data_IF_360181614138
#
_entry.id   IF_360181614138
#
_cell.length_a   1.000
_cell.length_b   1.000
_cell.length_c   1.000
_cell.angle_alpha   90.00
_cell.angle_beta   90.00
_cell.angle_gamma   90.00
#
_symmetry.space_group_name_H-M   'P 1'
#
loop_
_entity.id
_entity.type
_entity.pdbx_description
1 polymer ?
#
# COMPACT_ATOMS: atom_id res chain seq x y z
N UNK A 1 26.08 20.69 -27.89
CA UNK A 1 26.26 20.48 -26.67
C UNK A 1 25.22 20.17 -25.07
N UNK A 2 25.12 19.46 -25.27
CA UNK A 2 24.04 19.59 -23.84
C UNK A 2 24.14 19.91 -22.84
N UNK A 3 22.71 20.80 -22.56
CA UNK A 3 22.81 21.62 -21.25
C UNK A 3 23.41 21.10 -20.27
N UNK A 4 23.86 21.82 -19.24
CA UNK A 4 24.32 21.25 -17.55
C UNK A 4 23.00 20.82 -16.98
N UNK A 5 22.77 20.11 -16.63
CA UNK A 5 21.72 19.69 -15.55
C UNK A 5 21.60 20.16 -14.30
N UNK A 6 21.21 21.08 -14.46
CA UNK A 6 21.08 21.60 -13.10
C UNK A 6 21.19 20.62 -11.69
N UNK A 7 22.09 20.45 -10.67
CA UNK A 7 21.98 19.50 -9.63
C UNK A 7 20.67 19.96 -8.82
N UNK A 8 19.81 18.10 -9.12
CA UNK A 8 18.64 18.76 -8.29
C UNK A 8 18.40 18.84 -6.82
N UNK A 9 17.70 20.09 -6.65
CA UNK A 9 17.44 20.90 -5.34
C UNK A 9 17.37 19.55 -4.25
N UNK A 10 18.49 19.58 -3.37
CA UNK A 10 17.86 18.89 -2.14
C UNK A 10 16.75 19.31 -1.34
N UNK A 11 16.09 18.72 -1.23
CA UNK A 11 14.89 18.50 -0.66
C UNK A 11 14.49 18.82 1.04
N UNK A 12 13.80 19.39 1.53
CA UNK A 12 13.80 19.86 2.49
C UNK A 12 12.71 19.15 3.60
N UNK A 13 12.92 20.13 4.86
CA UNK A 13 11.46 20.01 5.98
C UNK A 13 9.78 18.60 5.66
N UNK A 14 9.66 19.75 4.31
CA UNK A 14 8.55 19.94 4.11
C UNK A 14 7.84 18.28 3.59
N UNK A 15 9.35 17.97 2.92
CA UNK A 15 9.46 16.48 1.77
C UNK A 15 9.94 16.12 2.68
N UNK A 16 10.49 15.80 3.28
CA UNK A 16 12.07 14.42 4.25
C UNK A 16 11.07 14.15 5.55
N UNK A 17 10.15 15.68 6.04
CA UNK A 17 9.72 15.58 7.72
C UNK A 17 10.73 16.39 8.35
N UNK A 18 10.29 16.36 9.63
CA UNK A 18 11.26 16.81 10.59
C UNK A 18 13.21 16.77 10.64
N UNK A 19 13.37 15.63 10.23
CA UNK A 19 14.71 14.83 10.46
C UNK A 19 15.48 15.08 8.70
N UNK A 20 14.79 15.70 7.99
CA UNK A 20 15.53 15.99 6.67
C UNK A 20 16.58 15.93 6.26
N UNK A 21 17.49 16.67 7.11
CA UNK A 21 18.72 16.50 7.64
C UNK A 21 19.78 15.91 8.42
N UNK A 22 19.02 14.83 8.87
CA UNK A 22 19.32 13.98 9.77
C UNK A 22 20.73 12.87 9.19
N UNK A 23 21.69 12.98 9.14
CA UNK A 23 23.07 11.89 9.03
C UNK A 23 22.63 10.62 9.63
N UNK A 24 22.19 10.48 10.76
CA UNK A 24 22.19 8.75 11.31
C UNK A 24 21.06 9.39 12.93
N UNK A 25 19.95 8.30 12.54
CA UNK A 25 18.82 7.66 13.64
C UNK A 25 19.71 7.73 15.13
N UNK A 26 18.56 7.48 16.19
CA UNK A 26 19.48 7.53 17.95
C UNK A 26 19.52 5.74 17.41
N UNK A 27 20.55 5.17 18.10
CA UNK A 27 21.13 3.95 18.09
C UNK A 27 20.00 2.90 18.43
N UNK A 28 19.38 3.38 19.90
CA UNK A 28 18.05 2.24 20.23
C UNK A 28 16.79 2.28 19.39
N UNK A 29 16.90 3.85 18.63
CA UNK A 29 15.66 3.49 17.93
C UNK A 29 16.02 2.83 16.55
N UNK A 30 17.48 2.46 15.76
CA UNK A 30 17.78 1.55 14.55
C UNK A 30 17.74 -0.24 15.71
N UNK A 31 17.78 -0.15 16.99
CA UNK A 31 18.05 -1.56 16.83
C UNK A 31 16.33 -2.23 17.05
N UNK A 32 15.36 -1.37 17.81
CA UNK A 32 14.22 -1.53 17.64
C UNK A 32 13.32 -1.86 16.15
N UNK A 33 13.87 -1.58 15.46
CA UNK A 33 13.43 -1.10 13.86
C UNK A 33 14.38 -2.58 13.32
N UNK A 34 15.31 -2.98 13.62
CA UNK A 34 15.87 -3.90 13.50
C UNK A 34 15.51 -5.69 13.93
N UNK A 35 14.73 -5.26 14.88
CA UNK A 35 14.79 -6.54 15.61
C UNK A 35 12.99 -6.41 15.30
N UNK A 36 11.99 -5.53 14.89
CA UNK A 36 10.66 -5.84 14.56
C UNK A 36 10.31 -7.21 14.11
N UNK A 37 10.98 -8.07 13.41
CA UNK A 37 9.89 -9.16 12.84
C UNK A 37 8.64 -8.71 12.56
N UNK A 38 7.55 -9.65 13.35
CA UNK A 38 5.87 -9.69 12.81
C UNK A 38 5.56 -8.72 14.07
N UNK A 39 6.08 -8.10 14.97
CA UNK A 39 5.76 -7.81 15.87
C UNK A 39 4.48 -6.91 15.78
N UNK A 40 4.30 -6.42 14.85
CA UNK A 40 3.14 -5.04 14.34
C UNK A 40 3.07 -5.11 13.19
N UNK A 41 2.28 -6.76 12.87
CA UNK A 41 1.91 -7.04 11.55
C UNK A 41 0.41 -7.73 12.03
N UNK A 42 -0.58 -7.38 11.52
CA UNK A 42 -1.88 -8.39 11.78
C UNK A 42 -2.50 -9.04 10.45
N UNK A 43 -2.72 -10.04 10.20
CA UNK A 43 -3.03 -10.94 9.08
C UNK A 43 -4.93 -10.80 9.03
N UNK A 44 -5.50 -11.87 8.52
CA UNK A 44 -6.73 -11.48 8.28
C UNK A 44 -7.64 -10.52 8.19
N UNK A 45 -7.31 -9.07 8.44
CA UNK A 45 -7.86 -7.97 8.38
C UNK A 45 -9.02 -7.62 7.32
N UNK A 46 -8.73 -8.23 6.22
CA UNK A 46 -9.47 -8.07 4.90
C UNK A 46 -10.67 -8.86 4.82
N UNK A 47 -10.26 -10.52 5.25
CA UNK A 47 -11.93 -11.26 5.83
C UNK A 47 -12.54 -10.63 6.94
N UNK A 48 -12.29 -9.77 8.09
CA UNK A 48 -12.64 -9.84 8.57
C UNK A 48 -12.94 -8.29 8.49
N UNK A 49 -13.00 -7.38 7.39
CA UNK A 49 -14.10 -6.29 7.08
C UNK A 49 -14.59 -6.97 6.47
N UNK A 50 -14.58 -7.61 5.25
CA UNK A 50 -15.88 -8.49 4.45
C UNK A 50 -16.78 -8.29 5.05
N UNK A 51 -16.52 -9.17 6.86
CA UNK A 51 -17.96 -9.40 7.65
C UNK A 51 -18.85 -7.85 8.49
N UNK A 52 -17.91 -7.43 8.79
CA UNK A 52 -18.27 -5.34 9.32
C UNK A 52 -19.08 -5.53 8.13
N UNK A 53 -18.38 -4.81 6.92
CA UNK A 53 -18.85 -4.07 5.74
C UNK A 53 -20.26 -4.93 5.58
N UNK A 54 -20.45 -6.27 5.67
CA UNK A 54 -21.56 -7.65 5.46
C UNK A 54 -22.59 -6.72 6.31
N UNK A 55 -22.40 -6.63 7.60
CA UNK A 55 -23.68 -6.26 8.74
C UNK A 55 -23.84 -4.92 8.93
N UNK A 56 -22.91 -3.95 8.28
CA UNK A 56 -23.42 -2.61 7.30
C UNK A 56 -24.51 -2.36 6.81
N UNK A 57 -25.68 -2.35 7.34
CA UNK A 57 -27.30 -1.52 6.66
C UNK A 57 -27.04 -0.39 5.97
N UNK A 58 -26.14 0.32 6.18
CA UNK A 58 -25.40 1.31 5.04
C UNK A 58 -24.68 1.53 4.15
N UNK A 59 -24.11 0.45 4.03
CA UNK A 59 -23.47 -0.11 2.87
C UNK A 59 -24.44 -0.50 1.62
N UNK A 60 -24.12 -0.18 0.22
CA UNK A 60 -24.54 -0.52 -0.84
C UNK A 60 -23.64 -1.13 -1.30
N UNK A 61 -22.11 -1.33 -1.60
CA UNK A 61 -21.70 -1.94 -1.97
C UNK A 61 -19.87 -1.63 -1.22
N UNK A 62 -19.31 -2.92 -1.55
CA UNK A 62 -17.68 -2.75 -1.44
C UNK A 62 -17.24 -3.31 -2.34
N UNK A 63 -15.50 -2.86 -2.58
CA UNK A 63 -14.54 -3.92 -2.91
C UNK A 63 -13.43 -3.74 -2.05
N UNK A 64 -13.38 -5.14 -1.97
CA UNK A 64 -12.14 -5.72 -1.11
C UNK A 64 -10.39 -5.92 -2.06
N UNK A 65 -9.54 -5.86 -1.27
CA UNK A 65 -7.82 -6.26 -2.13
C UNK A 65 -8.04 -7.59 -1.47
N UNK A 66 -6.90 -8.37 -2.16
CA UNK A 66 -6.73 -9.95 -2.01
C UNK A 66 -6.47 -10.21 -0.21
N UNK A 67 -7.44 -11.27 0.31
CA UNK A 67 -7.68 -11.61 1.23
C UNK A 67 -6.27 -11.64 2.29
N UNK A 68 -4.93 -11.64 1.51
CA UNK A 68 -3.87 -12.10 1.82
C UNK A 68 -3.23 -10.69 3.08
N UNK A 69 -3.62 -9.80 2.78
CA UNK A 69 -2.52 -8.49 2.70
C UNK A 69 -3.29 -8.29 3.98
N UNK A 70 -1.64 -8.19 4.75
CA UNK A 70 -1.40 -7.94 5.88
C UNK A 70 -1.36 -6.45 6.29
N UNK A 71 -2.19 -6.19 7.66
CA UNK A 71 -1.71 -4.99 8.43
C UNK A 71 -0.78 -4.49 8.89
N UNK A 72 0.38 -3.72 8.41
CA UNK A 72 1.44 -3.41 9.40
C UNK A 72 1.46 -1.89 9.91
N UNK A 73 1.51 -2.05 11.21
CA UNK A 73 1.41 -0.33 12.08
C UNK A 73 2.45 0.08 12.49
N UNK A 74 2.40 1.35 13.44
CA UNK A 74 3.60 1.44 14.19
C UNK A 74 4.39 0.88 15.01
N UNK A 75 5.32 0.86 15.56
CA UNK A 75 5.96 0.34 16.66
C UNK A 75 5.82 1.62 18.04
N UNK A 76 5.26 1.08 19.33
CA UNK A 76 5.27 2.56 20.27
C UNK A 76 6.18 3.26 20.14
N UNK A 77 7.45 3.22 19.88
CA UNK A 77 8.98 4.06 20.41
C UNK A 77 9.60 4.30 19.13
N UNK A 78 8.44 4.06 17.92
CA UNK A 78 9.50 4.38 16.86
C UNK A 78 9.17 6.07 16.03
N UNK A 79 8.00 6.76 17.08
CA UNK A 79 7.77 7.99 16.30
C UNK A 79 6.24 7.87 15.25
N UNK A 80 6.82 9.15 14.53
CA UNK A 80 5.26 9.09 13.55
C UNK A 80 6.24 9.26 11.97
N UNK A 81 7.13 8.65 11.85
CA UNK A 81 8.24 9.16 10.54
C UNK A 81 8.34 7.69 9.53
N UNK A 82 7.77 6.71 9.95
CA UNK A 82 8.31 5.86 9.61
C UNK A 82 7.16 5.14 8.41
N UNK A 83 5.89 5.88 8.36
CA UNK A 83 4.22 5.47 7.42
C UNK A 83 4.60 4.98 5.87
N UNK A 84 5.99 5.79 5.75
CA UNK A 84 6.19 5.25 3.30
C UNK A 84 6.69 4.05 4.18
N UNK A 85 7.62 3.44 4.71
CA UNK A 85 8.17 2.59 5.23
C UNK A 85 7.34 1.33 5.30
N UNK A 86 6.57 1.83 6.66
CA UNK A 86 4.91 0.55 7.04
C UNK A 86 4.52 0.16 6.00
N UNK A 87 4.28 1.22 4.84
CA UNK A 87 2.96 0.89 3.53
C UNK A 87 3.95 0.47 2.52
N UNK A 88 5.48 0.57 2.40
CA UNK A 88 5.94 -0.15 1.72
C UNK A 88 6.07 -1.92 2.66
N UNK A 89 6.18 -2.15 3.60
CA UNK A 89 6.20 -3.61 3.79
C UNK A 89 5.01 -3.97 4.02
N UNK A 90 4.05 -3.67 3.66
CA UNK A 90 2.43 -4.25 3.18
C UNK A 90 2.39 -4.50 2.12
N UNK A 91 2.87 -3.45 0.90
CA UNK A 91 3.20 -3.77 -0.47
C UNK A 91 4.03 -5.01 -0.92
N UNK A 92 4.73 -5.07 -0.15
CA UNK A 92 6.28 -6.32 -0.24
C UNK A 92 5.55 -7.70 0.21
N UNK A 93 4.52 -7.41 1.49
CA UNK A 93 4.13 -8.88 1.66
C UNK A 93 3.18 -9.34 0.97
N UNK A 94 2.16 -8.21 0.26
CA UNK A 94 1.28 -8.50 -0.59
C UNK A 94 1.92 -9.48 -2.00
N UNK A 95 2.36 -8.90 -2.26
CA UNK A 95 3.40 -9.18 -3.51
C UNK A 95 4.07 -10.42 -3.19
N UNK A 96 4.61 -10.70 -2.16
CA UNK A 96 5.65 -11.66 -1.93
C UNK A 96 4.99 -12.94 -1.86
N UNK A 97 3.48 -13.16 -1.22
CA UNK A 97 2.40 -13.73 -1.24
C UNK A 97 1.73 -14.44 -2.30
N UNK A 98 1.69 -13.10 -3.04
CA UNK A 98 0.83 -13.83 -4.59
C UNK A 98 1.52 -14.04 -5.56
N UNK A 99 2.49 -13.43 -5.83
CA UNK A 99 3.92 -13.83 -6.35
C UNK A 99 5.00 -14.20 -6.18
N UNK A 100 4.97 -15.62 -6.24
CA UNK A 100 5.87 -16.62 -5.65
C UNK A 100 7.27 -16.19 -6.23
N UNK A 101 7.72 -15.78 -7.91
CA UNK A 101 8.51 -15.20 -8.19
C UNK A 101 9.02 -13.56 -8.00
N UNK A 102 8.34 -12.85 -7.15
CA UNK A 102 9.00 -11.30 -7.25
C UNK A 102 10.01 -11.16 -6.49
N UNK A 103 10.80 -11.92 -6.44
CA UNK A 103 12.32 -11.63 -5.65
C UNK A 103 11.97 -11.22 -4.32
N UNK A 104 10.93 -10.81 -3.71
CA UNK A 104 10.79 -10.52 -2.73
C UNK A 104 11.09 -11.02 -1.39
N UNK A 105 11.54 -10.41 0.05
CA UNK A 105 11.30 -11.06 1.08
C UNK A 105 10.32 -11.71 1.03
N UNK A 106 9.97 -13.34 1.49
CA UNK A 106 8.63 -13.60 1.94
C UNK A 106 8.27 -13.58 3.44
N UNK A 107 9.22 -13.06 4.36
CA UNK A 107 9.24 -12.56 5.50
C UNK A 107 9.03 -10.57 5.29
N UNK A 108 8.10 -10.39 6.38
CA UNK A 108 7.79 -8.59 6.62
C UNK A 108 9.29 -8.29 6.96
N UNK A 109 9.96 -7.42 5.70
CA UNK A 109 11.35 -6.81 5.25
C UNK A 109 11.26 -5.91 6.53
N UNK A 110 12.54 -5.43 7.34
CA UNK A 110 12.49 -4.74 8.14
C UNK A 110 12.56 -3.24 7.91
N UNK A 111 12.32 -1.75 8.52
CA UNK A 111 12.88 -0.87 7.94
C UNK A 111 14.54 -0.53 7.18
N UNK A 112 15.04 -1.32 7.94
CA UNK A 112 16.12 -0.92 7.93
C UNK A 112 16.88 -1.83 6.63
N UNK A 113 16.18 -2.92 6.02
CA UNK A 113 16.38 -3.54 4.80
C UNK A 113 15.44 -2.67 3.71
N UNK A 114 14.15 -2.55 4.03
CA UNK A 114 13.75 -1.50 3.19
C UNK A 114 14.50 -0.11 2.92
N UNK A 115 15.17 0.49 3.43
CA UNK A 115 16.16 1.34 3.26
C UNK A 115 17.19 0.69 2.36
N UNK A 116 17.92 -0.06 2.88
CA UNK A 116 18.51 -0.97 1.86
C UNK A 116 18.50 -1.13 0.70
N UNK A 117 17.18 -1.53 0.53
CA UNK A 117 16.58 -1.77 -1.18
C UNK A 117 16.16 -0.72 -2.03
N UNK A 118 16.00 0.35 -1.37
CA UNK A 118 15.31 1.46 -2.09
C UNK A 118 16.76 2.35 -2.14
N UNK A 119 17.97 2.03 -1.58
CA UNK A 119 18.99 2.84 -1.93
C UNK A 119 19.80 1.77 -2.87
N UNK A 120 19.78 0.95 -2.93
CA UNK A 120 20.15 -0.20 -3.98
C UNK A 120 19.52 -0.06 -5.25
N UNK A 121 18.04 0.14 -5.17
CA UNK A 121 17.82 1.01 -6.81
C UNK A 121 18.27 2.09 -6.96
N UNK A 122 18.28 2.95 -6.20
CA UNK A 122 19.27 4.40 -6.60
C UNK A 122 21.09 3.99 -7.75
N UNK A 123 21.37 2.78 -6.96
CA UNK A 123 22.58 2.73 -7.29
C UNK A 123 22.12 2.17 -8.74
N UNK A 124 21.51 1.21 -8.78
CA UNK A 124 20.84 0.77 -10.14
C UNK A 124 20.59 1.48 -11.21
N UNK A 125 20.41 2.61 -10.59
CA UNK A 125 20.14 4.01 -11.91
C UNK A 125 18.56 4.42 -11.47
N UNK A 126 17.74 3.46 -10.78
CA UNK A 126 16.47 3.47 -11.14
C UNK A 126 16.08 4.48 -9.69
N UNK A 127 14.70 5.92 -10.25
CA UNK A 127 14.66 6.71 -8.92
C UNK A 127 15.93 7.76 -9.15
N UNK A 128 17.46 6.96 -9.10
CA UNK A 128 18.33 7.36 -9.11
C UNK A 128 18.64 9.50 -7.90
N UNK A 129 17.58 9.96 -8.66
CA UNK A 129 17.59 11.41 -8.36
C UNK A 129 17.47 11.40 -6.43
N UNK A 130 16.42 10.26 -5.99
CA UNK A 130 16.57 10.20 -4.59
C UNK A 130 17.27 10.39 -3.96
N UNK A 131 18.93 9.66 -4.02
CA UNK A 131 19.98 10.01 -3.42
C UNK A 131 20.43 11.35 -3.02
N UNK A 132 20.43 11.84 -3.90
CA UNK A 132 20.99 13.32 -4.24
C UNK A 132 19.55 14.41 -3.52
N UNK A 133 18.13 13.72 -4.03
CA UNK A 133 17.11 15.01 -3.50
C UNK A 133 17.00 14.66 -1.37
N UNK A 134 17.70 13.26 -1.15
CA UNK A 134 17.22 13.21 0.23
C UNK A 134 18.71 13.00 1.05
N UNK A 135 19.70 13.23 0.56
CA UNK A 135 21.12 12.83 0.78
C UNK A 135 21.40 11.76 1.43
N UNK A 136 20.91 10.55 0.96
CA UNK A 136 20.31 9.28 1.34
C UNK A 136 19.68 8.92 2.44
N UNK A 137 19.12 7.89 2.81
CA UNK A 137 17.71 7.48 3.87
C UNK A 137 18.38 6.38 4.65
N UNK A 138 19.31 5.59 4.44
CA UNK A 138 19.92 4.63 5.25
C UNK A 138 20.06 4.80 6.85
N UNK A 139 19.58 4.82 7.36
CA UNK A 139 19.82 4.53 9.15
C UNK A 139 19.46 6.25 9.55
N UNK A 140 18.56 6.69 9.12
CA UNK A 140 17.92 8.05 8.86
C UNK A 140 16.05 7.88 9.00
N UNK A 141 15.70 9.08 9.83
CA UNK A 141 14.22 8.80 9.74
C UNK A 141 13.36 10.27 8.75
N UNK A 142 13.90 10.29 7.78
CA UNK A 142 13.31 10.73 6.76
C UNK A 142 12.33 10.22 5.82
N UNK A 143 11.38 10.71 5.76
CA UNK A 143 10.34 10.68 5.01
C UNK A 143 10.23 10.14 3.78
N UNK A 144 9.64 9.16 3.28
CA UNK A 144 9.83 8.80 1.70
C UNK A 144 8.23 9.42 1.59
N UNK A 145 8.11 8.40 -0.13
CA UNK A 145 7.14 8.23 -0.38
C UNK A 145 6.94 7.56 -1.83
N UNK A 146 5.82 8.23 -2.99
CA UNK A 146 5.67 6.76 -3.85
C UNK A 146 7.14 7.19 -4.63
N UNK A 147 8.19 7.89 -5.03
CA UNK A 147 8.83 7.58 -5.61
C UNK A 147 10.03 6.19 -5.21
N UNK A 148 10.19 6.07 -3.72
CA UNK A 148 11.54 5.22 -3.41
C UNK A 148 10.40 3.66 -3.28
N UNK A 149 9.23 4.11 -3.15
CA UNK A 149 8.25 2.61 -2.97
C UNK A 149 8.11 2.21 -4.44
N UNK A 150 7.87 3.47 -5.69
CA UNK A 150 8.45 2.69 -7.30
C UNK A 150 9.77 2.35 -7.79
N UNK A 151 10.74 3.06 -6.93
CA UNK A 151 12.19 2.45 -7.25
C UNK A 151 12.30 0.47 -6.44
N UNK A 152 12.07 0.66 -5.27
CA UNK A 152 11.98 -0.84 -4.64
C UNK A 152 11.20 -1.99 -5.35
N UNK A 153 9.99 -1.51 -6.07
CA UNK A 153 9.75 -2.27 -6.91
C UNK A 153 10.14 -2.83 -7.97
N UNK A 154 10.38 -1.30 -8.92
CA UNK A 154 11.59 -1.61 -10.15
C UNK A 154 12.70 -2.22 -9.75
N UNK A 155 13.04 -2.42 -8.99
CA UNK A 155 14.46 -3.23 -8.35
C UNK A 155 14.07 -4.41 -8.75
N UNK A 156 12.70 -5.06 -8.34
CA UNK A 156 12.43 -6.59 -8.62
C UNK A 156 11.50 -6.44 -9.50
N UNK A 157 11.67 -5.86 -10.55
CA UNK A 157 10.74 -6.42 -11.83
C UNK A 157 9.82 -6.63 -11.94
N UNK A 158 8.96 -5.67 -10.84
CA UNK A 158 7.59 -5.53 -10.49
C UNK A 158 6.70 -4.00 -10.78
N UNK A 159 5.41 -4.49 -11.85
CA UNK A 159 5.05 -3.52 -12.86
C UNK A 159 4.82 -2.33 -11.82
N UNK A 160 4.49 -1.12 -12.04
CA UNK A 160 3.63 -0.42 -10.46
C UNK A 160 3.49 1.01 -11.96
N UNK A 161 2.24 2.06 -11.08
CA UNK A 161 2.25 2.78 -12.07
C UNK A 161 1.33 3.72 -11.22
N UNK A 162 2.56 4.88 -11.21
CA UNK A 162 2.39 6.01 -10.40
C UNK A 162 1.43 6.93 -10.98
N UNK A 163 0.28 7.53 -9.93
CA UNK A 163 -1.35 8.41 -10.73
C UNK A 163 -0.90 9.69 -9.72
N UNK A 164 -0.71 11.11 -9.68
CA UNK A 164 -0.74 11.98 -9.68
C UNK A 164 -2.24 13.05 -9.37
N UNK A 165 -2.79 13.44 -8.35
CA UNK A 165 -3.92 14.11 -8.44
C UNK A 165 -3.63 15.33 -8.01
N UNK A 166 -4.15 16.84 -8.60
CA UNK A 166 -4.02 18.25 -8.20
C UNK A 166 -4.89 18.99 -8.04
N UNK A 167 -5.47 19.73 -7.22
CA UNK A 167 -5.96 20.78 -7.30
C UNK A 167 -6.84 20.56 -6.07
N UNK A 168 -8.35 21.40 -6.43
CA UNK A 168 -9.38 21.72 -5.45
C UNK A 168 -10.73 20.20 -5.76
N UNK A 169 -10.41 19.50 -6.95
CA UNK A 169 -11.43 18.20 -7.26
C UNK A 169 -9.64 17.28 -6.83
N UNK A 170 -8.90 17.10 -6.09
CA UNK A 170 -8.23 15.99 -6.39
C UNK A 170 -8.24 14.92 -5.39
N UNK A 171 -9.10 14.86 -4.44
CA UNK A 171 -9.87 13.89 -3.65
C UNK A 171 -11.06 13.62 -4.71
N UNK A 172 -11.64 13.92 -5.54
CA UNK A 172 -13.04 13.34 -6.46
C UNK A 172 -12.38 12.54 -7.08
N UNK A 173 -11.59 12.94 -8.12
CA UNK A 173 -10.56 12.67 -8.93
C UNK A 173 -9.72 11.39 -8.45
N UNK A 174 -9.17 11.06 -7.36
CA UNK A 174 -8.90 10.08 -6.18
C UNK A 174 -9.64 8.63 -6.14
N UNK A 175 -10.78 9.13 -5.81
CA UNK A 175 -12.33 8.56 -5.32
C UNK A 175 -12.92 7.74 -6.80
N UNK A 176 -12.30 8.17 -7.78
CA UNK A 176 -12.92 7.60 -9.57
C UNK A 176 -11.98 7.00 -10.21
N UNK A 177 -10.51 7.18 -9.65
CA UNK A 177 -9.30 5.88 -9.80
C UNK A 177 -9.52 4.74 -9.03
N UNK A 178 -9.83 5.20 -7.94
CA UNK A 178 -9.30 3.74 -6.99
C UNK A 178 -11.14 2.72 -6.87
N UNK A 179 -11.94 3.64 -7.22
CA UNK A 179 -13.31 2.54 -7.42
C UNK A 179 -12.87 2.01 -8.36
N UNK A 180 -12.94 2.76 -9.56
CA UNK A 180 -12.49 2.27 -10.79
C UNK A 180 -11.79 0.86 -10.94
N UNK A 181 -10.59 1.03 -10.34
CA UNK A 181 -9.48 0.18 -10.01
C UNK A 181 -9.79 -1.41 -9.68
N UNK A 182 -10.70 -1.32 -8.53
CA UNK A 182 -11.33 -2.22 -7.89
C UNK A 182 -12.54 -2.80 -8.79
N UNK A 183 -13.04 -1.90 -9.10
CA UNK A 183 -14.29 -2.69 -9.83
C UNK A 183 -13.85 -3.42 -11.25
N UNK A 184 -12.97 -3.04 -11.61
CA UNK A 184 -11.88 -3.70 -12.85
C UNK A 184 -11.62 -5.04 -12.54
N UNK A 185 -11.06 -5.14 -11.29
CA UNK A 185 -10.37 -6.42 -10.65
C UNK A 185 -11.67 -6.96 -10.54
N UNK A 186 -12.52 -6.69 -9.80
CA UNK A 186 -13.68 -7.99 -9.47
C UNK A 186 -14.78 -8.01 -11.03
N UNK A 187 -14.72 -7.25 -11.90
CA UNK A 187 -15.21 -7.83 -13.01
C UNK A 187 -14.37 -8.54 -14.05
N UNK A 188 -12.81 -8.55 -13.70
CA UNK A 188 -12.40 -9.88 -14.51
C UNK A 188 -12.36 -10.62 -13.30
N UNK A 189 -12.29 -10.94 -12.41
CA UNK A 189 -12.70 -11.69 -11.43
C UNK A 189 -14.22 -12.88 -11.43
N UNK A 190 -14.69 -12.20 -12.31
CA UNK A 190 -15.81 -12.78 -12.19
C UNK A 190 -16.94 -12.57 -10.68
N UNK A 191 -16.34 -11.76 -9.27
CA UNK A 191 -16.77 -11.55 -8.60
C UNK A 191 -18.44 -11.02 -8.07
N UNK A 192 -18.93 -11.38 -7.45
CA UNK A 192 -20.48 -10.92 -7.58
C UNK A 192 -21.02 -10.50 -5.77
N UNK A 193 -21.97 -9.86 -5.52
CA UNK A 193 -22.24 -9.84 -4.60
C UNK A 193 -22.55 -8.03 -3.98
N UNK A 194 -22.67 -7.94 -3.15
CA UNK A 194 -22.83 -6.77 -1.57
C UNK A 194 -21.42 -6.64 -1.54
N UNK A 195 -20.75 -7.21 -1.03
CA UNK A 195 -18.93 -7.24 -0.77
C UNK A 195 -17.89 -8.20 -2.03
N UNK A 196 -17.52 -7.80 -2.76
CA UNK A 196 -16.58 -8.48 -3.28
C UNK A 196 -14.97 -8.26 -3.17
N UNK A 197 -14.53 -9.24 -2.59
CA UNK A 197 -13.27 -9.26 -2.53
C UNK A 197 -12.39 -9.92 -3.33
N UNK A 198 -11.28 -9.02 -4.06
CA UNK A 198 -11.06 -9.39 -5.25
C UNK A 198 -9.56 -10.10 -4.95
N UNK A 199 -8.66 -10.26 -6.21
CA UNK A 199 -7.24 -10.63 -6.11
C UNK A 199 -6.32 -9.53 -6.48
N UNK A 200 -6.70 -8.38 -6.38
CA UNK A 200 -6.18 -7.47 -6.57
C UNK A 200 -4.80 -6.91 -5.13
N UNK A 201 -3.72 -6.69 -5.92
CA UNK A 201 -2.79 -6.09 -4.57
C UNK A 201 -3.36 -4.49 -3.88
N UNK A 202 -3.09 -4.41 -2.85
CA UNK A 202 -3.34 -2.85 -2.62
C UNK A 202 -2.38 -1.88 -2.87
N UNK A 203 -2.93 -0.66 -2.69
CA UNK A 203 -2.63 0.50 -3.79
C UNK A 203 -1.94 1.25 -2.23
N UNK A 204 -0.44 2.08 -2.65
CA UNK A 204 -0.07 2.76 -1.96
C UNK A 204 -0.60 4.30 -2.23
N UNK A 205 -0.58 4.90 -1.12
CA UNK A 205 -1.30 6.29 -1.18
C UNK A 205 -0.52 7.45 -0.40
N UNK A 206 0.12 7.88 -1.17
CA UNK A 206 0.78 9.55 -0.59
C UNK A 206 -0.25 10.43 -0.33
N UNK A 207 -0.81 11.83 0.89
CA UNK A 207 -0.38 12.48 0.74
C UNK A 207 0.49 13.48 1.78
N UNK A 208 0.26 14.89 1.17
CA UNK A 208 1.00 15.60 2.15
C UNK A 208 1.33 15.42 3.97
N UNK A 209 2.63 14.96 4.31
CA UNK A 209 2.94 14.50 5.56
C UNK A 209 2.27 13.42 6.19
N UNK A 210 1.82 12.13 5.26
CA UNK A 210 1.90 10.81 5.70
C UNK A 210 1.31 10.42 4.20
N UNK A 211 1.63 8.72 4.31
CA UNK A 211 1.00 7.30 3.55
C UNK A 211 0.34 6.82 4.36
N UNK A 212 -0.75 6.07 3.47
CA UNK A 212 -1.39 4.88 3.65
C UNK A 212 -1.18 3.72 3.03
N UNK A 213 -2.06 2.61 3.04
CA UNK A 213 -2.55 1.84 1.99
C UNK A 213 -3.34 1.45 2.12
N UNK A 214 -4.29 1.39 0.75
CA UNK A 214 -5.43 1.34 0.33
C UNK A 214 -5.93 0.06 0.06
N UNK A 215 -6.81 -0.99 0.68
CA UNK A 215 -7.48 -1.88 0.52
C UNK A 215 -8.78 -1.84 0.45
N UNK A 216 -9.52 -1.27 -0.78
CA UNK A 216 -10.87 -1.27 -0.48
C UNK A 216 -11.03 -0.03 -1.18
N UNK A 217 -12.13 -0.03 -1.15
CA UNK A 217 -13.74 1.38 -1.53
C UNK A 217 -14.93 0.83 -1.38
N UNK A 218 -15.66 1.67 -0.62
CA UNK A 218 -16.88 1.17 0.07
C UNK A 218 -17.81 2.52 -1.05
N UNK A 219 -19.14 2.30 -1.38
CA UNK A 219 -20.22 2.92 -1.43
C UNK A 219 -21.28 2.56 -0.63
N UNK A 220 -21.96 3.92 0.27
CA UNK A 220 -23.11 3.74 1.36
C UNK A 220 -24.29 4.02 -0.16
N UNK A 221 -25.53 3.65 0.78
CA UNK A 221 -27.01 3.87 0.24
C UNK A 221 -27.42 5.11 -0.11
N UNK A 222 -26.40 6.11 0.95
CA UNK A 222 -26.65 7.21 0.39
C UNK A 222 -25.84 8.31 -0.70
N UNK A 223 -25.28 7.44 -1.28
CA UNK A 223 -24.49 7.62 -1.97
C UNK A 223 -22.64 8.11 -1.76
N UNK A 224 -22.36 7.98 -0.30
CA UNK A 224 -21.61 8.02 -0.04
C UNK A 224 -20.28 7.33 -0.42
N UNK A 225 -18.73 8.26 -0.64
CA UNK A 225 -17.78 7.43 -1.55
C UNK A 225 -16.62 7.26 0.32
N UNK A 226 -16.22 5.97 -0.17
CA UNK A 226 -14.97 6.27 1.34
C UNK A 226 -14.20 4.93 0.48
N UNK A 227 -12.62 5.96 0.95
CA UNK A 227 -11.38 4.66 0.92
C UNK A 227 -11.71 3.77 2.30
N UNK A 228 -11.33 2.11 2.12
CA UNK A 228 -10.74 1.36 2.59
C UNK A 228 -9.42 1.45 3.01
N UNK A 229 -8.74 1.72 4.03
CA UNK A 229 -7.47 2.09 4.69
C UNK A 229 -6.73 1.31 5.39
N UNK A 230 -5.54 0.65 5.59
CA UNK A 230 -4.45 0.17 6.65
C UNK A 230 -3.53 1.65 6.74
N UNK A 231 -3.72 2.35 7.61
CA UNK A 231 -3.35 3.61 7.93
C UNK A 231 -1.79 3.24 9.55
N UNK A 232 -0.97 3.22 9.07
CA UNK A 232 0.20 2.61 9.69
C UNK A 232 0.36 3.16 11.27
N UNK A 233 -0.63 4.66 10.98
CA UNK A 233 -0.16 5.31 12.61
C UNK A 233 -1.38 4.55 13.55
N UNK A 234 -2.05 3.78 13.27
CA UNK A 234 -3.16 3.11 14.25
C UNK A 234 -2.50 1.69 14.02
N UNK A 235 -3.08 1.14 15.76
CA UNK A 235 -2.73 -0.31 15.78
C UNK A 235 -4.25 -0.94 15.60
N UNK A 236 -4.97 -2.27 14.94
CA UNK A 236 -5.83 -2.53 14.50
C UNK A 236 -6.52 -2.76 16.08
N UNK A 237 -7.86 -3.04 16.07
CA UNK A 237 -8.71 -3.15 17.28
C UNK A 237 -9.11 -4.83 17.14
N UNK A 238 -7.74 -5.03 18.10
CA UNK A 238 -7.50 -6.38 18.07
C UNK A 238 -8.53 -7.41 18.42
N UNK A 239 -9.26 -6.94 19.47
CA UNK A 239 -10.04 -7.52 20.78
C UNK A 239 -11.70 -7.76 19.51
N UNK A 240 -11.72 -6.22 18.61
CA UNK A 240 -12.87 -6.13 17.94
C UNK A 240 -12.76 -7.38 17.08
N UNK A 241 -11.83 -7.32 16.50
CA UNK A 241 -11.22 -8.27 14.95
C UNK A 241 -11.30 -9.90 15.37
N UNK A 242 -10.39 -10.10 16.37
CA UNK A 242 -10.68 -11.35 17.01
C UNK A 242 -11.71 -12.13 17.30
N UNK A 243 -12.66 -11.35 17.69
CA UNK A 243 -14.23 -11.26 18.17
C UNK A 243 -14.90 -12.11 16.71
N UNK A 244 -14.65 -11.11 15.72
CA UNK A 244 -15.29 -11.19 14.37
C UNK A 244 -15.26 -12.01 13.86
N UNK A 245 -13.82 -12.46 13.66
CA UNK A 245 -13.19 -13.56 13.13
C UNK A 245 -13.73 -14.59 13.72
N UNK A 246 -13.54 -15.08 15.21
CA UNK A 246 -14.00 -16.14 15.59
C UNK A 246 -15.81 -16.09 15.63
N UNK A 247 -16.46 -15.55 14.74
CA UNK A 247 -17.80 -15.48 14.99
C UNK A 247 -18.64 -15.38 16.24
N UNK A 248 -17.95 -14.33 17.11
CA UNK A 248 -18.42 -14.06 18.27
C UNK A 248 -19.17 -13.09 18.06
N UNK A 249 -20.30 -12.70 19.31
CA UNK A 249 -21.01 -11.78 19.50
C UNK A 249 -20.29 -10.51 19.61
N UNK A 250 -20.65 -9.41 18.45
CA UNK A 250 -19.90 -8.10 19.07
C UNK A 250 -20.77 -7.26 18.68
N UNK A 251 -20.66 -6.29 19.71
CA UNK A 251 -21.71 -5.30 19.60
C UNK A 251 -21.92 -3.88 18.67
N UNK A 252 -22.71 -3.68 17.79
CA UNK A 252 -22.98 -3.23 16.77
C UNK A 252 -22.09 -1.76 16.96
N UNK A 253 -22.07 -1.58 18.15
CA UNK A 253 -21.23 0.22 18.27
C UNK A 253 -19.57 0.01 18.08
N UNK A 254 -19.04 -1.73 18.79
CA UNK A 254 -18.00 -1.50 18.38
C UNK A 254 -17.35 -2.13 17.24
N UNK A 255 -18.27 -3.25 16.73
CA UNK A 255 -18.22 -3.30 14.95
C UNK A 255 -18.32 -1.67 14.26
N UNK A 256 -18.86 -1.16 14.82
CA UNK A 256 -18.86 0.43 13.67
C UNK A 256 -17.90 1.31 13.82
N UNK A 257 -17.23 0.94 15.04
CA UNK A 257 -15.96 2.05 15.45
C UNK A 257 -14.57 1.35 15.12
N UNK A 258 -15.08 0.30 15.06
CA UNK A 258 -13.55 -0.52 14.00
C UNK A 258 -13.26 -0.22 12.94
N UNK A 259 -14.44 -0.68 12.47
CA UNK A 259 -14.81 -0.44 11.07
C UNK A 259 -14.41 1.36 10.38
N UNK A 260 -14.53 2.39 10.86
CA UNK A 260 -14.62 3.73 11.19
C UNK A 260 -12.91 4.10 11.40
N UNK A 261 -12.11 3.28 12.12
CA UNK A 261 -10.63 3.33 11.55
C UNK A 261 -10.13 3.23 10.42
N UNK A 262 -10.56 1.93 9.39
CA UNK A 262 -10.03 1.38 8.34
C UNK A 262 -11.00 2.88 7.02
N UNK A 263 -11.59 3.79 7.02
CA UNK A 263 -12.67 4.18 6.47
C UNK A 263 -12.51 5.31 6.38
N UNK A 264 -11.89 6.25 5.58
CA UNK A 264 -11.28 7.53 4.85
C UNK A 264 -12.64 8.50 3.64
N UNK A 265 -13.23 9.03 4.44
CA UNK A 265 -14.79 9.52 3.92
C UNK A 265 -14.16 11.08 3.07
N UNK A 266 -15.28 11.24 1.93
CA UNK A 266 -14.99 12.37 1.64
C UNK A 266 -14.64 13.59 2.02
N UNK A 267 -15.25 13.88 3.10
CA UNK A 267 -14.40 14.58 4.18
C UNK A 267 -13.16 15.04 4.12
N UNK A 268 -13.25 13.42 5.02
CA UNK A 268 -10.96 13.59 5.47
C UNK A 268 -10.46 13.52 4.04
N UNK A 269 -10.87 13.20 3.16
CA UNK A 269 -9.79 13.47 2.19
C UNK A 269 -9.95 14.78 1.27
N UNK A 270 -10.78 15.62 1.59
CA UNK A 270 -10.77 16.80 1.07
C UNK A 270 -9.83 18.17 2.15
N UNK A 271 -9.31 17.58 2.68
CA UNK A 271 -7.79 18.40 3.57
C UNK A 271 -7.11 18.47 3.17
N UNK A 272 -6.95 18.12 2.03
CA UNK A 272 -5.75 17.90 0.64
C UNK A 272 -6.00 18.30 -0.74
N UNK A 273 -5.17 19.05 -1.17
CA UNK A 273 -5.27 19.14 -2.44
C UNK A 273 -4.25 18.61 -3.52
N UNK A 274 -3.82 17.35 -2.80
CA UNK A 274 -2.56 16.33 -3.80
C UNK A 274 -2.87 15.24 -3.37
N UNK A 275 -2.75 14.22 -4.09
CA UNK A 275 -2.47 13.06 -3.75
C UNK A 275 -1.78 12.58 -4.84
N UNK A 276 -0.74 10.93 -4.42
CA UNK A 276 -0.21 10.39 -5.47
C UNK A 276 -0.14 8.92 -5.15
N UNK A 277 -0.89 8.37 -5.97
CA UNK A 277 -1.19 6.45 -5.78
C UNK A 277 0.16 5.88 -6.52
N UNK A 278 0.08 4.26 -5.80
CA UNK A 278 1.42 3.61 -6.78
C UNK A 278 0.38 2.68 -6.73
N UNK A 279 -0.38 1.82 -8.12
CA UNK A 279 -0.59 0.68 -7.89
C UNK A 279 0.03 -0.35 -8.33
N UNK A 280 -0.24 -2.06 -8.31
CA UNK A 280 0.98 -2.60 -8.63
C UNK A 280 -0.12 -3.17 -9.90
N UNK A 281 0.67 -3.64 -11.01
CA UNK A 281 -0.21 -4.55 -12.17
C UNK A 281 0.30 -5.60 -12.35
N UNK A 282 -0.67 -6.70 -12.25
CA UNK A 282 -0.24 -7.85 -12.67
C UNK A 282 0.35 -7.94 -14.02
N UNK A 283 1.38 -8.13 -14.03
CA UNK A 283 2.11 -8.16 -15.86
C UNK A 283 1.47 -9.15 -15.83
N UNK A 284 0.21 -9.50 -17.36
CA UNK A 284 0.43 -10.67 -18.27
C UNK A 284 1.77 -11.70 -18.50
N UNK A 285 2.18 -12.05 -17.60
CA UNK A 285 3.10 -13.20 -17.79
C UNK A 285 2.71 -14.28 -19.11
N UNK A 286 3.55 -13.50 -20.30
CA UNK A 286 3.80 -14.08 -21.60
C UNK A 286 2.69 -15.10 -21.57
N UNK A 287 1.51 -15.22 -22.03
CA UNK A 287 0.84 -16.28 -22.73
C UNK A 287 0.86 -16.68 -23.98
N UNK A 288 2.57 -17.02 -24.02
CA UNK A 288 2.70 -17.55 -25.49
C UNK A 288 3.05 -18.74 -25.22
N UNK A 289 2.71 -20.13 -25.58
CA UNK A 289 3.25 -21.03 -25.40
C UNK A 289 2.65 -22.26 -25.26
N UNK A 290 1.11 -22.04 -25.15
CA UNK A 290 -0.05 -23.37 -25.33
C UNK A 290 0.50 -24.38 -26.25
N UNK A 291 2.16 -24.84 -26.94
CA UNK A 291 2.68 -25.61 -27.68
C UNK A 291 1.08 -26.98 -28.27
N UNK A 292 0.05 -26.56 -29.16
CA UNK A 292 -0.20 -27.36 -30.10
C UNK A 292 -0.18 -28.70 -30.33
N UNK A 293 0.43 -29.62 -29.58
CA UNK A 293 1.17 -31.11 -30.59
C UNK A 293 -0.60 -31.64 -30.85
N UNK A 294 -0.07 -31.21 -32.30
CA UNK A 294 -0.96 -31.38 -33.52
C UNK A 294 -0.68 -32.59 -33.94
N UNK A 295 -0.75 -33.82 -33.73
CA UNK A 295 -0.05 -34.96 -34.73
C UNK A 295 -0.84 -35.10 -36.00
N UNK A 296 0.31 -34.70 -36.64
CA UNK A 296 0.24 -35.57 -38.37
C UNK A 296 0.19 -36.52 -38.13
N UNK A 297 -1.04 -37.00 -38.23
CA UNK A 297 -1.18 -38.47 -39.36
C UNK A 297 -0.42 -38.05 -40.65
N UNK A 298 0.52 -38.77 -41.07
CA UNK A 298 0.75 -39.46 -42.39
C UNK A 298 0.00 -39.99 -43.01
N UNK A 299 -0.57 -39.87 -44.28
CA UNK A 299 -1.37 -40.79 -44.97
C UNK A 299 -0.30 -41.49 -46.27
N UNK A 300 -0.42 -43.15 -46.51
CA UNK A 300 -0.35 -44.09 -47.05
C UNK A 300 1.45 -44.74 -47.30
#
# INVERSE_FOLDING_TARGET
MKAPVEPARRLGKRELGRYAFEERMPESLATILAAEQDQNACSDVIPVLAQLLERGSHVEHAYLCDPCVTQVYKLRAEGNHFCGYRNIQMLCLATSRLWLTSGLPRDKPTIPCVQSMIEQAWSEAINAHGRDATGGICGTRKHIGTSEAEALLLLHAIECVGTVFRGKTAWAELLDHVEQHFKRAATCSGVKGKIQITDCLPIFLQRPGHSMTIVGFERTRSGERRLLAFDPAWRPPLSTLGRVRNAERCSKWRAYFALLQYEKSERYLRRWKMFETLSIHHGDGHSDEKGTYRKERQPS
#
